data_IF_721651381067
#
_entry.id   IF_721651381067
#
_cell.length_a   1.000
_cell.length_b   1.000
_cell.length_c   1.000
_cell.angle_alpha   90.00
_cell.angle_beta   90.00
_cell.angle_gamma   90.00
#
_symmetry.space_group_name_H-M   'P 1'
#
loop_
_entity.id
_entity.type
_entity.pdbx_description
1 polymer ?
#
# COMPACT_ATOMS: atom_id res chain seq x y z
N UNK A 1 11.63 -32.24 10.30
CA UNK A 1 12.05 -30.93 10.33
C UNK A 1 11.13 -30.24 9.53
N UNK A 2 10.36 -29.54 10.16
CA UNK A 2 10.02 -28.41 9.21
C UNK A 2 10.45 -26.90 8.72
N UNK A 3 10.34 -26.99 7.45
CA UNK A 3 11.35 -25.94 6.24
C UNK A 3 11.20 -24.31 6.63
N UNK A 4 12.12 -23.22 7.12
CA UNK A 4 11.54 -22.39 7.31
C UNK A 4 10.35 -21.58 7.16
N UNK A 5 10.13 -22.17 5.51
CA UNK A 5 8.79 -21.00 4.83
C UNK A 5 7.48 -21.91 5.90
N UNK A 6 7.00 -23.15 5.91
CA UNK A 6 6.17 -24.13 7.40
C UNK A 6 6.04 -23.57 7.98
N UNK A 7 7.15 -22.91 8.89
CA UNK A 7 7.15 -21.93 10.20
C UNK A 7 6.49 -20.75 10.03
N UNK A 8 7.05 -19.94 8.69
CA UNK A 8 6.33 -18.67 8.32
C UNK A 8 4.83 -18.84 8.02
N UNK A 9 4.67 -19.56 7.24
CA UNK A 9 2.97 -20.24 7.45
C UNK A 9 2.51 -20.92 8.43
N UNK A 10 2.94 -21.32 9.26
CA UNK A 10 2.28 -21.68 10.48
C UNK A 10 1.85 -20.56 11.13
N UNK A 11 2.71 -19.78 11.26
CA UNK A 11 2.94 -18.06 11.79
C UNK A 11 2.09 -17.20 11.93
N UNK A 12 1.80 -17.55 9.80
CA UNK A 12 0.61 -16.52 9.13
C UNK A 12 -0.50 -16.92 9.68
N UNK A 13 -0.87 -18.52 9.55
CA UNK A 13 -2.10 -18.96 10.09
C UNK A 13 -1.99 -18.78 12.22
N UNK A 14 -1.65 -19.09 12.27
CA UNK A 14 -1.12 -18.45 14.31
C UNK A 14 -1.89 -16.92 14.43
N UNK A 15 -2.01 -16.23 13.29
CA UNK A 15 -2.41 -15.03 13.28
C UNK A 15 -3.92 -14.81 13.06
N UNK A 16 -4.62 -16.22 12.81
CA UNK A 16 -6.18 -16.48 12.53
C UNK A 16 -6.79 -16.79 13.94
N UNK A 17 -5.52 -17.02 15.21
CA UNK A 17 -6.46 -17.90 16.14
C UNK A 17 -6.17 -16.69 17.33
N UNK A 18 -7.21 -16.33 18.10
CA UNK A 18 -7.75 -15.48 19.46
C UNK A 18 -5.71 -15.30 20.45
N UNK A 19 -5.92 -14.48 20.54
CA UNK A 19 -4.28 -13.73 21.38
C UNK A 19 -3.84 -14.57 22.36
N UNK A 20 -4.64 -15.45 22.83
CA UNK A 20 -4.17 -16.98 24.33
C UNK A 20 -4.23 -17.89 23.36
N UNK A 21 -4.48 -18.38 22.38
CA UNK A 21 -3.93 -19.54 21.72
C UNK A 21 -2.66 -19.67 20.81
N UNK A 22 -2.18 -17.98 20.56
CA UNK A 22 -1.37 -17.78 20.00
C UNK A 22 -0.01 -18.04 20.77
N UNK A 23 0.14 -17.85 21.90
CA UNK A 23 1.21 -17.69 22.81
C UNK A 23 1.42 -19.46 23.33
N UNK A 24 0.60 -19.96 23.51
CA UNK A 24 0.88 -21.13 23.67
C UNK A 24 1.77 -22.76 22.25
N UNK A 25 1.32 -21.86 21.29
CA UNK A 25 1.64 -22.60 20.16
C UNK A 25 2.97 -21.68 19.00
N UNK A 26 3.63 -20.63 19.80
CA UNK A 26 5.10 -20.42 19.15
C UNK A 26 6.44 -21.23 19.93
N UNK A 27 7.18 -22.51 19.39
CA UNK A 27 8.10 -23.25 19.73
C UNK A 27 9.21 -22.02 19.97
N UNK A 28 9.75 -22.81 21.07
CA UNK A 28 11.16 -22.05 21.32
C UNK A 28 12.09 -22.87 20.23
N UNK A 29 13.07 -22.28 20.44
CA UNK A 29 14.65 -22.75 19.98
C UNK A 29 15.45 -22.48 18.54
N UNK A 30 16.89 -22.44 19.43
CA UNK A 30 17.95 -21.81 18.88
C UNK A 30 18.38 -23.00 17.52
N UNK A 31 18.22 -22.84 16.15
CA UNK A 31 19.45 -23.35 15.37
C UNK A 31 19.90 -22.81 13.96
N UNK A 32 20.92 -22.87 13.68
CA UNK A 32 21.69 -22.33 12.63
C UNK A 32 21.02 -22.59 11.78
N UNK A 33 20.31 -22.43 10.72
CA UNK A 33 19.64 -22.64 10.02
C UNK A 33 19.73 -22.05 8.76
N UNK A 34 20.31 -21.33 7.36
CA UNK A 34 20.33 -20.57 6.60
C UNK A 34 19.06 -19.69 6.33
N UNK A 35 18.35 -18.39 6.94
CA UNK A 35 17.63 -18.20 7.41
C UNK A 35 16.86 -17.26 5.36
N UNK A 36 15.86 -16.59 5.26
CA UNK A 36 15.70 -16.56 4.25
C UNK A 36 15.15 -15.18 4.52
N UNK A 37 15.71 -13.80 4.54
CA UNK A 37 15.41 -12.68 4.55
C UNK A 37 13.80 -12.04 4.29
N UNK A 38 13.14 -11.76 5.02
CA UNK A 38 11.56 -11.42 5.18
C UNK A 38 11.61 -9.83 4.35
N UNK A 39 10.84 -9.39 3.68
CA UNK A 39 10.40 -7.85 3.41
C UNK A 39 9.14 -7.93 3.29
N UNK A 40 8.89 -7.38 4.19
CA UNK A 40 7.07 -6.53 4.61
C UNK A 40 6.77 -5.88 3.91
N UNK A 41 5.40 -5.59 3.47
CA UNK A 41 5.06 -4.61 2.02
C UNK A 41 3.64 -4.54 2.83
N UNK A 42 3.20 -3.66 3.39
CA UNK A 42 2.60 -2.71 4.64
C UNK A 42 1.26 -2.73 3.46
N UNK A 43 -0.07 -2.64 4.32
CA UNK A 43 -1.44 -2.22 3.17
C UNK A 43 -1.40 -0.89 2.92
N UNK A 44 -2.54 -0.38 2.36
CA UNK A 44 -2.94 1.24 2.29
C UNK A 44 -3.39 1.68 3.83
N UNK A 45 -2.70 3.30 3.62
CA UNK A 45 -2.93 3.76 4.98
C UNK A 45 -2.11 3.44 6.09
N UNK A 46 -1.20 2.32 5.54
CA UNK A 46 0.11 2.30 6.88
C UNK A 46 1.23 1.85 7.12
N UNK A 47 1.74 2.70 6.27
CA UNK A 47 2.94 3.52 6.14
C UNK A 47 2.82 5.35 6.16
N UNK A 48 3.74 5.74 7.17
CA UNK A 48 3.85 7.13 7.00
C UNK A 48 4.06 7.91 5.77
N UNK A 49 3.42 9.02 6.05
CA UNK A 49 3.81 10.19 4.73
C UNK A 49 4.22 11.17 4.86
N UNK A 50 5.50 11.55 4.32
CA UNK A 50 6.13 13.15 5.04
C UNK A 50 5.46 14.22 3.93
N UNK A 51 5.60 15.46 4.23
CA UNK A 51 5.20 16.30 2.90
C UNK A 51 6.17 17.68 3.43
N UNK A 52 6.24 17.55 2.08
CA UNK A 52 7.44 18.73 1.98
C UNK A 52 6.81 20.32 1.53
N UNK A 53 6.59 21.81 1.61
CA UNK A 53 5.80 22.62 0.69
C UNK A 53 6.95 23.68 0.07
N UNK A 54 6.94 23.85 -1.31
CA UNK A 54 8.08 24.06 -1.38
C UNK A 54 7.60 25.68 -2.35
N UNK A 55 8.31 27.33 -2.92
CA UNK A 55 8.02 27.92 -3.17
C UNK A 55 6.69 28.11 -4.16
N UNK A 56 6.41 27.04 -5.03
CA UNK A 56 5.29 27.13 -6.57
C UNK A 56 4.54 26.87 -5.66
N UNK A 57 4.04 26.29 -4.21
CA UNK A 57 2.68 25.73 -3.76
C UNK A 57 1.98 27.25 -3.37
N UNK A 58 0.86 27.04 -4.48
CA UNK A 58 -0.53 28.41 -4.00
C UNK A 58 -1.57 27.53 -3.27
N UNK A 59 -1.83 28.34 -2.36
CA UNK A 59 -2.73 27.53 -0.88
C UNK A 59 -4.32 28.30 -1.59
N UNK A 60 -5.38 27.76 -1.31
CA UNK A 60 -6.93 27.32 -1.16
C UNK A 60 -6.85 28.80 -0.10
N UNK A 61 -5.76 28.69 1.40
CA UNK A 61 -6.14 29.45 2.13
C UNK A 61 -4.74 29.99 3.16
N UNK A 62 -4.68 31.05 3.15
CA UNK A 62 -3.13 31.79 3.60
C UNK A 62 -2.80 30.26 4.64
N UNK A 63 -3.56 29.85 5.52
CA UNK A 63 -3.32 29.47 7.04
C UNK A 63 -2.32 27.71 6.60
N UNK A 64 -2.51 27.13 5.31
CA UNK A 64 -1.85 26.29 4.37
C UNK A 64 -0.45 26.79 4.00
N UNK A 65 -0.20 27.75 4.18
CA UNK A 65 1.11 27.75 3.97
C UNK A 65 2.17 27.82 4.99
N UNK A 66 1.30 27.58 6.37
CA UNK A 66 2.19 27.16 7.44
C UNK A 66 3.33 26.46 7.54
N UNK A 67 3.21 26.02 6.94
CA UNK A 67 4.21 24.90 6.46
C UNK A 67 5.87 25.09 5.53
N UNK A 68 5.25 25.86 4.99
CA UNK A 68 6.47 26.31 3.99
C UNK A 68 7.62 26.81 4.23
N UNK A 69 8.46 26.69 3.18
CA UNK A 69 9.85 27.10 4.01
C UNK A 69 10.30 26.08 6.08
N UNK A 70 9.65 25.31 5.96
CA UNK A 70 9.96 24.34 7.50
C UNK A 70 10.51 23.37 7.81
N UNK A 71 10.64 22.42 5.55
CA UNK A 71 11.33 21.35 5.95
C UNK A 71 10.13 20.55 5.48
N UNK A 72 10.86 19.33 5.91
CA UNK A 72 9.56 17.96 5.79
C UNK A 72 8.52 17.56 7.08
N UNK A 73 7.55 17.69 6.82
CA UNK A 73 6.17 17.18 8.11
C UNK A 73 5.71 16.63 8.25
N UNK A 74 5.47 15.93 9.21
CA UNK A 74 4.54 14.45 9.22
C UNK A 74 3.14 14.63 8.13
N UNK A 75 2.57 14.33 7.49
CA UNK A 75 1.37 14.51 6.59
C UNK A 75 0.65 13.63 7.08
N UNK A 76 1.34 12.24 7.20
CA UNK A 76 0.48 10.89 7.80
C UNK A 76 0.73 10.23 8.77
N UNK A 77 1.05 10.55 10.25
CA UNK A 77 1.55 9.71 10.76
C UNK A 77 1.03 9.66 12.20
N UNK A 78 0.73 11.31 12.85
CA UNK A 78 -0.67 11.32 13.97
C UNK A 78 -1.48 12.29 13.53
N UNK A 79 -2.56 11.54 13.00
CA UNK A 79 -3.69 12.36 12.20
C UNK A 79 -4.77 12.33 13.46
N UNK A 80 -4.75 12.13 14.19
CA UNK A 80 -5.63 12.43 15.35
C UNK A 80 -5.24 14.00 16.03
N UNK A 81 -3.81 14.32 15.68
CA UNK A 81 -3.45 16.08 16.22
C UNK A 81 -4.23 16.93 14.93
N UNK A 82 -4.21 16.33 13.92
CA UNK A 82 -5.12 16.94 12.68
C UNK A 82 -6.36 18.02 12.80
N UNK A 83 -7.11 17.22 13.66
CA UNK A 83 -8.36 17.45 14.43
C UNK A 83 -8.03 18.94 15.05
N UNK A 84 -7.50 18.86 15.77
CA UNK A 84 -6.92 19.62 16.86
C UNK A 84 -6.95 20.82 16.96
N UNK A 85 -6.86 21.17 15.07
CA UNK A 85 -5.84 22.44 15.02
C UNK A 85 -6.57 23.68 13.70
N UNK A 86 -7.72 23.09 13.02
CA UNK A 86 -8.37 23.88 11.88
C UNK A 86 -7.39 23.59 10.41
N UNK A 87 -6.66 22.53 10.99
CA UNK A 87 -5.59 22.18 9.56
C UNK A 87 -6.08 21.11 8.97
N UNK A 88 -7.93 20.71 8.66
CA UNK A 88 -7.94 19.57 7.85
C UNK A 88 -8.02 19.72 6.40
N UNK A 89 -8.72 21.25 6.52
CA UNK A 89 -8.46 21.72 4.98
C UNK A 89 -6.88 21.47 4.07
N UNK A 90 -6.40 21.75 5.06
CA UNK A 90 -4.95 22.40 4.36
C UNK A 90 -4.37 20.38 3.91
N UNK A 91 -4.79 19.81 5.17
CA UNK A 91 -4.16 18.27 5.11
C UNK A 91 -5.30 17.61 3.82
N UNK A 92 -6.48 17.62 3.88
CA UNK A 92 -6.99 17.43 2.90
C UNK A 92 -6.58 17.83 1.06
N UNK A 93 -6.09 18.89 1.05
CA UNK A 93 -5.63 19.90 0.16
C UNK A 93 -4.08 19.13 -0.28
N UNK A 94 -2.45 19.08 0.40
CA UNK A 94 -1.91 18.77 0.56
C UNK A 94 -1.82 17.03 -0.13
N UNK A 95 -2.72 16.04 0.88
CA UNK A 95 -2.70 14.90 0.50
C UNK A 95 -3.20 14.48 -1.22
N UNK A 96 -3.95 15.48 -1.89
CA UNK A 96 -4.16 15.41 -3.10
C UNK A 96 -3.20 15.03 -4.28
N UNK A 97 -3.60 14.02 -5.31
CA UNK A 97 -3.26 14.12 -6.32
C UNK A 97 -4.03 14.38 -7.51
N UNK A 98 -2.82 14.66 -8.56
CA UNK A 98 -3.44 15.60 -9.74
C UNK A 98 -3.59 14.49 -10.42
N UNK A 99 -4.39 14.32 -12.07
CA UNK A 99 -4.31 13.35 -12.83
C UNK A 99 -3.36 14.08 -13.89
N UNK A 100 -2.76 14.12 -14.42
CA UNK A 100 -2.20 14.51 -15.66
C UNK A 100 -2.09 13.44 -16.68
N UNK A 101 -3.41 14.16 -17.77
CA UNK A 101 -3.82 13.39 -19.27
C UNK A 101 -2.43 13.42 -20.12
N UNK A 102 -1.75 14.25 -20.39
CA UNK A 102 -0.80 14.65 -20.96
C UNK A 102 0.79 13.52 -21.05
N UNK A 103 1.08 12.78 -19.61
CA UNK A 103 1.79 12.34 -19.56
C UNK A 103 0.85 10.42 -18.88
N UNK A 104 -0.62 11.06 -18.83
CA UNK A 104 -0.69 9.54 -18.39
C UNK A 104 -0.19 8.85 -16.91
N UNK A 105 -0.19 10.18 -16.08
CA UNK A 105 0.46 9.99 -14.61
C UNK A 105 -0.10 10.92 -13.67
N UNK A 106 -0.21 10.51 -12.55
CA UNK A 106 -0.54 10.83 -11.42
C UNK A 106 0.68 11.59 -10.40
N UNK A 107 0.09 13.08 -10.08
CA UNK A 107 1.36 13.43 -9.55
C UNK A 107 1.16 14.77 -8.45
N UNK A 108 1.89 14.77 -7.79
CA UNK A 108 1.29 15.71 -6.21
C UNK A 108 0.69 16.85 -6.68
N UNK A 109 -0.27 17.37 -6.02
CA UNK A 109 -0.88 19.32 -5.95
C UNK A 109 0.72 20.03 -6.52
N UNK A 110 0.94 20.97 -7.14
CA UNK A 110 2.00 21.77 -7.47
C UNK A 110 2.34 22.53 -6.87
N UNK A 111 3.79 22.11 -6.24
CA UNK A 111 4.40 22.50 -4.83
C UNK A 111 4.16 21.57 -3.86
N UNK A 112 3.58 20.78 -4.10
CA UNK A 112 3.70 19.64 -2.20
C UNK A 112 4.62 18.81 -3.26
N UNK A 113 5.53 17.98 -2.20
CA UNK A 113 6.71 16.83 -2.20
C UNK A 113 6.16 15.80 -1.32
N UNK A 114 6.07 14.85 -1.40
CA UNK A 114 6.04 13.51 -0.39
C UNK A 114 7.21 12.86 -0.80
N UNK A 115 7.39 12.30 0.63
CA UNK A 115 8.30 11.11 0.19
C UNK A 115 7.70 10.56 1.63
N UNK A 116 8.17 8.77 1.34
CA UNK A 116 8.10 7.83 2.63
C UNK A 116 9.10 7.66 3.61
N UNK A 117 8.62 7.91 4.90
CA UNK A 117 9.97 7.39 5.74
C UNK A 117 10.46 5.71 5.87
N UNK A 118 11.04 5.82 6.74
CA UNK A 118 11.43 4.40 7.34
C UNK A 118 11.39 3.52 6.52
N UNK A 119 12.14 3.34 5.37
CA UNK A 119 12.08 2.03 4.33
C UNK A 119 12.98 1.27 4.27
N UNK A 120 13.53 -0.10 4.37
CA UNK A 120 14.32 -0.97 5.00
C UNK A 120 13.85 -1.69 6.41
N UNK A 121 12.72 -0.98 7.19
CA UNK A 121 12.31 -1.05 8.48
C UNK A 121 10.78 -1.41 8.57
N UNK A 122 10.96 -2.62 8.87
CA UNK A 122 9.46 -3.13 9.40
C UNK A 122 9.13 -2.37 10.47
N UNK A 123 9.34 -1.51 10.96
CA UNK A 123 8.99 -0.40 11.89
C UNK A 123 7.99 1.27 11.58
N UNK A 124 8.58 1.32 9.85
CA UNK A 124 8.15 2.60 9.50
C UNK A 124 6.52 2.51 9.11
N UNK A 125 5.79 1.17 9.72
CA UNK A 125 4.62 1.34 9.53
C UNK A 125 3.73 0.19 10.96
N UNK A 126 4.61 0.83 12.18
CA UNK A 126 3.82 0.07 13.32
C UNK A 126 2.61 0.65 13.82
N UNK A 127 2.24 1.24 13.60
CA UNK A 127 0.37 1.74 14.67
C UNK A 127 -0.28 1.41 13.66
N UNK A 128 -0.30 1.34 12.28
CA UNK A 128 -1.52 1.32 11.93
C UNK A 128 -1.42 -0.61 10.98
N UNK A 129 -1.02 -1.09 11.19
CA UNK A 129 -1.12 -2.57 10.25
C UNK A 129 -0.90 -3.58 11.01
N UNK A 130 -1.91 -4.33 10.60
CA UNK A 130 -2.13 -5.56 10.94
C UNK A 130 -0.70 -6.61 11.32
N UNK A 131 0.43 -6.23 9.88
CA UNK A 131 1.62 -6.60 10.22
C UNK A 131 2.29 -6.80 11.37
N UNK A 132 1.76 -5.82 12.45
CA UNK A 132 2.62 -5.86 13.38
C UNK A 132 2.85 -6.97 14.28
N UNK A 133 1.47 -7.57 14.63
CA UNK A 133 1.74 -9.22 15.12
C UNK A 133 2.84 -10.17 14.60
N UNK A 134 2.49 -9.86 13.06
CA UNK A 134 3.96 -10.89 11.65
C UNK A 134 5.17 -10.32 12.12
N UNK A 135 5.64 -8.79 12.31
CA UNK A 135 6.72 -8.84 12.71
C UNK A 135 6.98 -9.46 14.02
N UNK A 136 6.42 -8.93 15.44
CA UNK A 136 6.58 -9.79 16.58
C UNK A 136 6.74 -10.95 16.57
N UNK A 137 5.98 -11.83 15.67
CA UNK A 137 6.18 -13.41 15.92
C UNK A 137 7.53 -13.77 15.06
N UNK A 138 7.99 -12.54 13.87
CA UNK A 138 9.16 -13.07 13.02
C UNK A 138 9.99 -12.90 14.61
N UNK A 139 10.37 -11.58 15.00
CA UNK A 139 11.61 -11.31 15.73
C UNK A 139 11.34 -12.52 16.69
N UNK A 140 10.21 -12.99 17.60
CA UNK A 140 10.72 -14.01 18.61
C UNK A 140 10.85 -15.32 17.53
N UNK A 141 11.29 -15.23 16.19
CA UNK A 141 11.49 -16.57 15.79
C UNK A 141 12.76 -16.14 15.35
N UNK A 142 14.18 -14.90 15.91
CA UNK A 142 15.20 -14.59 15.55
C UNK A 142 15.55 -13.85 14.72
N UNK A 143 14.43 -13.04 13.67
CA UNK A 143 14.53 -12.25 12.44
C UNK A 143 14.82 -11.26 13.19
N UNK A 144 15.80 -10.06 12.79
CA UNK A 144 16.15 -8.95 13.04
C UNK A 144 16.24 -7.66 11.88
N UNK A 145 15.18 -6.62 12.24
CA UNK A 145 14.99 -5.54 11.96
C UNK A 145 16.56 -4.88 11.07
N UNK A 146 16.55 -4.78 10.06
CA UNK A 146 17.55 -3.99 9.31
C UNK A 146 18.43 -5.29 8.96
N UNK A 147 18.39 -6.81 9.09
CA UNK A 147 19.27 -7.28 8.40
C UNK A 147 19.16 -8.51 7.93
N UNK A 148 17.49 -9.08 8.87
CA UNK A 148 17.03 -10.85 8.08
C UNK A 148 15.76 -10.45 7.90
N UNK A 149 15.15 -8.99 8.81
CA UNK A 149 13.70 -8.47 8.51
C UNK A 149 13.51 -7.15 8.10
N UNK A 150 12.99 -6.69 7.14
CA UNK A 150 12.70 -5.29 6.75
C UNK A 150 11.42 -5.46 6.28
N UNK A 151 11.20 -3.61 5.86
CA UNK A 151 10.07 -3.31 5.56
C UNK A 151 10.08 -2.84 4.10
N UNK A 152 9.36 -2.43 3.22
CA UNK A 152 8.85 -1.60 2.28
C UNK A 152 7.66 -0.74 2.10
N UNK A 153 7.88 0.07 3.17
CA UNK A 153 6.70 0.97 2.82
C UNK A 153 6.68 2.21 1.49
N UNK A 154 5.79 2.74 0.88
CA UNK A 154 5.36 2.96 0.13
C UNK A 154 4.29 4.20 -0.01
N UNK A 155 4.32 4.99 -1.37
CA UNK A 155 3.47 6.22 -0.80
C UNK A 155 1.84 5.70 -1.79
N UNK A 156 0.99 4.95 -0.66
CA UNK A 156 -0.15 4.32 -0.67
C UNK A 156 -1.38 5.56 -1.51
N UNK A 157 -1.15 6.14 -2.08
CA UNK A 157 -2.30 7.03 -2.21
C UNK A 157 -1.63 6.73 -4.18
N UNK A 158 -0.42 5.90 -4.48
CA UNK A 158 -0.43 5.58 -6.00
C UNK A 158 -1.04 4.07 -6.33
N UNK A 159 -0.98 3.84 -7.60
CA UNK A 159 -1.59 2.09 -7.85
C UNK A 159 0.07 1.89 -8.67
N UNK A 160 0.22 0.62 -8.43
CA UNK A 160 1.40 0.19 -9.20
C UNK A 160 0.84 -0.06 -10.38
N UNK A 161 2.07 0.07 -11.40
CA UNK A 161 2.22 0.07 -12.63
C UNK A 161 1.96 -1.61 -13.34
N UNK A 162 1.21 -1.42 -14.33
CA UNK A 162 1.74 -2.85 -14.94
C UNK A 162 3.31 -3.05 -15.77
N UNK A 163 3.52 -3.62 -16.55
CA UNK A 163 4.79 -3.79 -17.33
C UNK A 163 4.34 -2.61 -18.07
N UNK A 164 5.50 -2.36 -18.54
CA UNK A 164 4.92 -0.70 -19.35
C UNK A 164 4.29 0.33 -19.27
N UNK A 165 3.42 0.38 -18.50
CA UNK A 165 2.74 1.43 -17.62
C UNK A 165 4.17 2.33 -17.08
N UNK A 166 3.50 3.88 -17.25
CA UNK A 166 4.49 4.89 -16.52
C UNK A 166 4.02 5.23 -15.21
N UNK A 167 5.02 5.53 -13.80
CA UNK A 167 4.80 5.61 -12.96
C UNK A 167 5.90 6.46 -12.86
N UNK A 168 6.31 7.10 -12.23
CA UNK A 168 7.43 7.79 -11.79
C UNK A 168 7.99 7.03 -10.32
N UNK A 169 6.75 7.30 -9.92
CA UNK A 169 6.76 6.91 -7.98
C UNK A 169 7.02 5.63 -7.41
N UNK A 170 6.22 4.52 -8.34
CA UNK A 170 6.81 3.82 -8.58
C UNK A 170 8.22 2.51 -9.58
N UNK A 171 8.51 4.04 -10.30
CA UNK A 171 10.33 3.30 -10.41
C UNK A 171 11.20 3.77 -9.73
N UNK A 172 10.97 4.87 -9.18
CA UNK A 172 11.93 4.83 -8.37
C UNK A 172 11.99 3.90 -6.76
N UNK A 173 10.43 3.72 -6.48
CA UNK A 173 10.06 2.61 -5.34
C UNK A 173 10.71 1.34 -5.55
N UNK A 174 10.45 0.50 -7.04
CA UNK A 174 10.91 -0.58 -7.46
C UNK A 174 12.21 -0.22 -7.30
N UNK A 175 12.86 0.47 -7.81
CA UNK A 175 14.69 0.48 -7.71
C UNK A 175 15.31 0.30 -6.50
N UNK A 176 14.63 1.14 -5.50
CA UNK A 176 15.08 0.50 -4.04
C UNK A 176 14.72 -0.32 -3.26
N UNK A 177 13.51 -1.24 -4.26
CA UNK A 177 13.09 -2.55 -3.49
C UNK A 177 13.92 -3.30 -4.20
N UNK A 178 13.79 -3.34 -5.22
CA UNK A 178 15.00 -4.45 -6.03
C UNK A 178 16.45 -4.32 -4.96
N UNK A 179 16.78 -3.47 -5.02
CA UNK A 179 18.15 -3.04 -4.17
C UNK A 179 18.12 -3.26 -3.16
N UNK A 180 17.38 -3.23 -2.10
CA UNK A 180 16.63 -4.08 -0.99
C UNK A 180 17.25 -5.16 -0.86
N UNK A 181 16.32 -6.24 -1.82
CA UNK A 181 16.55 -7.66 -2.26
C UNK A 181 17.31 -8.11 -2.16
N UNK A 182 18.04 -7.61 -3.01
CA UNK A 182 19.68 -7.88 -3.88
C UNK A 182 20.66 -7.72 -2.08
N UNK A 183 20.37 -6.67 -1.71
CA UNK A 183 21.35 -6.48 -0.61
C UNK A 183 21.39 -7.70 0.17
N UNK A 184 20.01 -8.09 0.90
CA UNK A 184 19.50 -8.20 1.88
C UNK A 184 19.63 -10.09 1.15
N UNK A 185 19.29 -10.70 0.14
CA UNK A 185 20.14 -12.04 -0.91
C UNK A 185 21.60 -12.17 -0.19
N UNK A 186 22.39 -10.82 -0.75
CA UNK A 186 23.77 -11.31 -0.90
C UNK A 186 24.22 -11.22 0.31
N UNK A 187 23.86 -10.38 1.83
CA UNK A 187 24.29 -10.69 2.85
C UNK A 187 24.15 -12.11 3.68
N UNK A 188 22.75 -13.02 2.94
CA UNK A 188 22.55 -13.80 3.80
C UNK A 188 22.60 -15.11 3.13
N UNK A 189 23.33 -14.77 1.50
CA UNK A 189 23.58 -15.65 0.36
C UNK A 189 22.64 -16.76 0.23
N UNK A 190 20.65 -15.93 0.42
CA UNK A 190 19.91 -17.04 -0.01
C UNK A 190 18.97 -16.04 -0.59
N UNK A 191 18.05 -16.74 -1.05
CA UNK A 191 16.75 -16.19 -1.75
C UNK A 191 15.74 -15.22 -0.34
N UNK A 192 14.95 -13.72 -1.35
CA UNK A 192 14.28 -13.32 -0.31
C UNK A 192 12.82 -14.10 -0.55
N UNK A 193 11.89 -13.67 0.77
CA UNK A 193 10.38 -14.01 1.00
C UNK A 193 10.20 -12.40 0.92
N UNK A 194 9.13 -12.07 0.48
CA UNK A 194 8.04 -11.07 0.10
C UNK A 194 6.87 -11.27 0.69
N UNK A 195 6.40 -10.80 1.75
CA UNK A 195 4.96 -10.79 2.57
C UNK A 195 4.38 -9.94 2.21
N UNK A 196 3.09 -9.36 1.42
CA UNK A 196 2.07 -8.43 1.08
C UNK A 196 1.28 -8.69 1.95
N UNK A 197 0.58 -7.66 2.76
CA UNK A 197 -0.74 -7.57 3.22
C UNK A 197 -2.14 -6.61 2.77
N UNK A 198 -2.97 -7.13 2.25
CA UNK A 198 -4.19 -5.94 1.88
C UNK A 198 -3.57 -5.75 0.24
N UNK A 199 -3.38 -3.78 0.31
CA UNK A 199 -2.97 -3.61 -0.71
C UNK A 199 -1.52 -3.59 -1.26
N UNK A 200 -0.70 -3.95 0.15
CA UNK A 200 0.79 -4.40 -0.16
C UNK A 200 1.02 -5.61 -0.82
N UNK A 201 -0.18 -6.74 -0.92
CA UNK A 201 -0.05 -7.84 -1.58
C UNK A 201 -0.21 -7.23 -3.15
N UNK A 202 -0.60 -6.32 -3.65
CA UNK A 202 -0.92 -5.84 -5.17
C UNK A 202 0.68 -5.30 -5.24
N UNK A 203 1.15 -4.50 -4.41
CA UNK A 203 2.46 -3.97 -4.90
C UNK A 203 3.59 -5.16 -4.65
N UNK A 204 3.50 -5.81 -3.76
CA UNK A 204 4.45 -7.24 -3.80
C UNK A 204 4.54 -7.99 -4.80
N UNK A 205 3.02 -8.09 -5.87
CA UNK A 205 2.45 -8.63 -7.05
C UNK A 205 3.40 -8.16 -8.34
N UNK A 206 3.05 -6.62 -8.10
CA UNK A 206 3.62 -5.93 -9.12
C UNK A 206 4.60 -5.63 -9.30
N UNK A 207 6.10 -5.70 -8.33
CA UNK A 207 6.91 -5.31 -8.09
C UNK A 207 7.60 -6.89 -8.87
N UNK A 208 7.01 -7.73 -8.46
CA UNK A 208 7.38 -9.21 -8.76
C UNK A 208 7.38 -9.26 -10.56
N UNK A 209 5.95 -9.17 -11.34
CA UNK A 209 5.87 -9.04 -12.47
C UNK A 209 6.83 -8.21 -13.28
N UNK A 210 6.97 -6.95 -12.96
CA UNK A 210 7.83 -5.63 -13.12
C UNK A 210 9.04 -6.62 -13.31
N UNK A 211 9.21 -7.23 -12.88
CA UNK A 211 11.23 -7.51 -12.54
C UNK A 211 11.25 -8.52 -13.55
N UNK A 212 12.55 -8.98 -14.19
CA UNK A 212 12.91 -9.57 -15.62
C UNK A 212 12.80 -11.16 -14.62
N UNK A 213 12.43 -12.08 -15.97
CA UNK A 213 12.61 -13.42 -15.24
C UNK A 213 14.02 -14.05 -14.49
N UNK A 214 14.97 -13.93 -15.16
CA UNK A 214 16.12 -14.30 -14.42
C UNK A 214 16.64 -13.50 -13.16
N UNK A 215 15.84 -12.42 -12.81
CA UNK A 215 16.26 -11.68 -11.85
C UNK A 215 15.22 -12.26 -10.34
N UNK A 216 14.15 -12.47 -11.08
CA UNK A 216 13.09 -13.45 -9.90
C UNK A 216 13.12 -14.54 -9.73
N UNK A 217 14.32 -15.34 -10.60
CA UNK A 217 14.35 -16.60 -10.24
C UNK A 217 16.01 -16.74 -9.02
N UNK A 218 16.56 -15.43 -9.59
CA UNK A 218 17.84 -15.37 -8.64
C UNK A 218 17.57 -15.12 -7.39
N UNK A 219 16.86 -14.12 -7.20
CA UNK A 219 16.46 -13.18 -5.56
C UNK A 219 15.29 -14.00 -5.05
N UNK A 220 14.46 -14.17 -5.79
CA UNK A 220 12.99 -14.68 -4.76
C UNK A 220 12.87 -15.48 -4.54
N UNK A 221 12.43 -16.29 -3.00
CA UNK A 221 12.24 -17.46 -2.58
C UNK A 221 10.68 -17.98 -3.15
N UNK A 222 9.75 -16.89 -2.10
CA UNK A 222 8.24 -17.14 -2.44
C UNK A 222 7.65 -15.30 -2.37
N UNK A 223 6.79 -15.83 -2.77
CA UNK A 223 5.79 -14.57 -2.70
C UNK A 223 4.50 -15.26 -1.76
N UNK A 224 4.42 -14.59 -0.66
CA UNK A 224 3.38 -14.81 0.55
C UNK A 224 2.52 -13.04 0.09
N UNK A 225 1.23 -13.66 -0.01
CA UNK A 225 -0.02 -12.79 -0.25
C UNK A 225 -1.00 -13.01 0.62
N UNK A 226 -1.18 -11.94 2.17
CA UNK A 226 -2.23 -11.91 2.96
C UNK A 226 -3.08 -11.10 2.61
N UNK A 227 -4.38 -11.65 2.33
CA UNK A 227 -5.82 -10.87 2.28
C UNK A 227 -5.64 -10.05 0.86
N UNK A 228 -4.88 -10.25 -0.10
CA UNK A 228 -4.52 -9.20 -1.13
C UNK A 228 -5.84 -8.30 -2.09
N UNK A 229 -5.59 -7.46 -2.16
CA UNK A 229 -6.50 -6.46 -3.42
C UNK A 229 -5.96 -6.91 -4.46
N UNK A 230 -6.56 -7.52 -5.18
CA UNK A 230 -6.23 -8.06 -6.27
C UNK A 230 -6.66 -6.95 -7.88
N UNK A 231 -6.38 -6.84 -8.72
CA UNK A 231 -6.67 -5.91 -9.73
C UNK A 231 -7.92 -5.99 -10.37
N UNK A 232 -8.90 -7.03 -9.61
CA UNK A 232 -10.46 -7.06 -9.89
C UNK A 232 -11.35 -6.05 -9.14
N UNK A 233 -10.31 -5.21 -8.34
CA UNK A 233 -11.17 -4.47 -7.06
C UNK A 233 -11.35 -5.13 -5.85
N UNK A 234 -11.95 -4.04 -4.96
CA UNK A 234 -12.72 -4.65 -3.33
C UNK A 234 -13.64 -3.85 -3.39
N UNK A 235 -14.90 -4.29 -3.31
CA UNK A 235 -15.82 -3.39 -3.23
C UNK A 235 -16.08 -2.29 -1.87
N UNK A 236 -15.20 -2.43 -0.92
CA UNK A 236 -15.11 -1.38 0.11
C UNK A 236 -14.81 0.14 -0.62
N UNK A 237 -13.60 -0.15 -1.19
CA UNK A 237 -12.83 0.76 -2.58
C UNK A 237 -14.59 1.87 -3.22
N UNK A 238 -15.05 1.02 -3.57
CA UNK A 238 -16.16 1.53 -4.52
C UNK A 238 -17.09 2.32 -3.24
N UNK A 239 -17.13 1.89 -2.13
CA UNK A 239 -18.24 2.15 -0.88
C UNK A 239 -17.47 3.99 -0.60
N UNK A 240 -15.92 3.82 -0.55
CA UNK A 240 -15.30 5.11 -0.41
C UNK A 240 -15.58 5.49 -1.30
N UNK A 241 -15.60 5.60 -2.48
CA UNK A 241 -15.58 6.78 -3.39
C UNK A 241 -17.07 7.20 -3.73
N UNK A 242 -17.84 6.30 -3.13
CA UNK A 242 -19.75 7.06 -3.18
C UNK A 242 -20.03 7.76 -1.76
N UNK A 243 -19.39 7.14 -0.66
CA UNK A 243 -19.86 7.86 0.52
C UNK A 243 -18.68 8.51 1.37
N UNK A 244 -17.21 8.33 1.05
CA UNK A 244 -16.55 8.51 1.60
C UNK A 244 -15.94 7.84 2.41
N UNK A 245 -14.58 7.62 3.07
CA UNK A 245 -14.32 6.92 3.79
C UNK A 245 -14.97 7.05 5.12
N UNK A 246 -15.54 6.07 5.54
CA UNK A 246 -16.32 6.11 7.10
C UNK A 246 -15.58 5.66 8.10
N UNK A 247 -14.71 4.41 7.35
CA UNK A 247 -13.97 4.40 8.55
C UNK A 247 -12.83 4.74 8.93
N UNK A 248 -12.55 5.88 8.75
CA UNK A 248 -11.48 7.12 8.86
C UNK A 248 -11.48 8.28 9.66
N UNK A 249 -12.99 8.20 10.48
CA UNK A 249 -13.29 8.63 11.49
C UNK A 249 -12.76 9.29 12.36
N UNK A 250 -11.67 8.47 12.97
CA UNK A 250 -10.46 9.40 13.72
C UNK A 250 -9.99 10.43 13.26
N UNK A 251 -9.81 10.63 11.73
CA UNK A 251 -9.14 12.28 11.47
C UNK A 251 -10.29 13.17 11.67
N UNK A 252 -11.38 12.83 12.66
CA UNK A 252 -12.08 14.49 12.80
C UNK A 252 -12.40 15.31 11.70
N UNK A 253 -12.69 14.43 10.72
CA UNK A 253 -12.96 14.61 8.87
C UNK A 253 -14.54 14.10 8.89
N UNK A 254 -15.54 14.39 8.73
CA UNK A 254 -16.43 13.42 8.05
C UNK A 254 -16.39 13.12 7.11
N UNK A 255 -17.00 11.59 6.58
CA UNK A 255 -16.60 10.67 5.66
C UNK A 255 -16.85 11.23 3.88
N UNK A 256 -17.88 12.82 4.01
CA UNK A 256 -18.00 13.38 2.79
C UNK A 256 -17.04 14.28 2.24
N UNK A 257 -16.50 14.82 3.71
CA UNK A 257 -15.59 15.95 3.52
C UNK A 257 -14.16 15.09 2.85
N UNK A 258 -13.94 13.74 3.38
CA UNK A 258 -12.53 13.16 3.27
C UNK A 258 -13.21 12.44 1.51
N UNK A 259 -13.90 12.36 1.25
CA UNK A 259 -14.35 12.06 -0.21
C UNK A 259 -13.57 12.69 -1.57
N UNK A 260 -13.48 14.12 -1.56
CA UNK A 260 -12.75 14.56 -2.70
C UNK A 260 -11.36 14.29 -2.65
N UNK A 261 -10.68 13.93 -1.47
CA UNK A 261 -9.26 13.56 -1.06
C UNK A 261 -9.13 12.77 -2.01
N UNK A 262 -9.99 11.03 -1.53
CA UNK A 262 -10.17 10.28 -1.57
C UNK A 262 -10.48 9.78 -3.25
N UNK A 263 -11.28 10.29 -3.54
CA UNK A 263 -11.16 10.18 -5.20
C UNK A 263 -9.96 11.23 -5.78
N UNK A 264 -8.92 11.62 -5.37
CA UNK A 264 -7.52 11.58 -5.78
C UNK A 264 -6.73 10.91 -5.86
N UNK A 265 -6.86 9.59 -4.86
CA UNK A 265 -6.22 8.83 -4.84
C UNK A 265 -6.41 7.63 -6.36
N UNK A 266 -5.17 7.32 -6.90
CA UNK A 266 -5.09 6.56 -7.77
C UNK A 266 -5.60 5.34 -7.63
N UNK A 267 -5.34 4.81 -5.76
CA UNK A 267 -5.76 3.74 -5.66
C UNK A 267 -7.38 3.69 -5.39
N UNK A 268 -8.52 4.75 -5.34
CA UNK A 268 -9.64 4.76 -5.03
C UNK A 268 -10.73 4.38 -5.84
N UNK A 269 -10.22 4.45 -7.36
CA UNK A 269 -11.00 3.52 -7.94
C UNK A 269 -11.33 2.22 -8.22
N UNK A 270 -12.87 1.93 -8.28
CA UNK A 270 -12.96 0.31 -8.36
C UNK A 270 -14.47 0.16 -8.74
N UNK A 271 -15.30 -0.82 -8.99
CA UNK A 271 -17.00 -1.40 -9.52
C UNK A 271 -17.63 -1.34 -8.41
N UNK A 272 -18.67 -1.39 -9.10
CA UNK A 272 -20.34 -2.15 -8.28
C UNK A 272 -21.51 -1.57 -7.33
N UNK A 273 -22.32 -0.29 -8.11
CA UNK A 273 -22.82 0.30 -7.29
C UNK A 273 -25.10 0.06 -7.64
N UNK A 274 -25.32 0.00 -6.77
CA UNK A 274 -26.71 0.09 -6.79
C UNK A 274 -27.46 1.62 -6.23
N UNK A 275 -28.54 2.13 -6.94
CA UNK A 275 -28.62 3.40 -6.60
C UNK A 275 -30.16 3.43 -7.08
N UNK A 276 -31.21 4.16 -6.47
CA UNK A 276 -32.68 4.09 -6.15
C UNK A 276 -32.88 4.11 -8.15
N UNK A 277 -32.64 5.56 -8.94
CA UNK A 277 -32.89 5.54 -10.25
C UNK A 277 -32.29 4.47 -10.98
N UNK A 278 -30.69 3.72 -11.15
CA UNK A 278 -30.15 2.91 -11.43
C UNK A 278 -29.17 1.82 -10.96
N UNK A 279 -28.95 0.79 -11.72
CA UNK A 279 -28.46 0.01 -10.81
C UNK A 279 -26.85 -0.25 -12.10
N UNK A 280 -25.34 0.30 -11.26
CA UNK A 280 -24.55 0.16 -11.84
C UNK A 280 -23.66 -1.20 -12.25
N UNK A 281 -23.40 -1.99 -12.90
CA UNK A 281 -22.37 -2.71 -13.38
C UNK A 281 -20.79 -2.11 -13.08
N UNK A 282 -20.02 -3.25 -13.44
CA UNK A 282 -18.43 -2.90 -13.62
C UNK A 282 -18.37 -2.33 -15.13
N UNK A 283 -19.38 -2.42 -16.11
CA UNK A 283 -19.29 -2.18 -17.38
C UNK A 283 -19.79 -0.34 -17.31
N UNK A 284 -20.82 -0.44 -16.48
CA UNK A 284 -21.43 0.97 -15.91
C UNK A 284 -20.43 2.14 -15.42
N UNK A 285 -18.80 1.83 -15.30
CA UNK A 285 -17.91 2.56 -14.39
C UNK A 285 -18.17 4.29 -14.89
N UNK A 286 -18.25 4.33 -15.77
CA UNK A 286 -17.84 5.98 -16.30
C UNK A 286 -19.08 6.40 -16.43
N UNK A 287 -20.15 5.88 -16.55
CA UNK A 287 -21.52 6.81 -15.95
C UNK A 287 -21.71 6.77 -14.65
N UNK A 288 -21.55 5.49 -13.95
CA UNK A 288 -21.11 5.93 -12.15
C UNK A 288 -20.19 7.12 -11.76
N UNK A 289 -19.04 7.45 -12.44
CA UNK A 289 -18.10 8.48 -12.08
C UNK A 289 -19.03 10.03 -12.51
N UNK A 290 -19.32 9.89 -13.59
CA UNK A 290 -20.30 11.08 -14.08
C UNK A 290 -21.63 10.95 -13.49
N UNK A 291 -22.73 10.03 -12.84
CA UNK A 291 -23.78 10.37 -11.73
C UNK A 291 -23.26 10.65 -9.99
N UNK A 292 -21.98 10.49 -9.86
CA UNK A 292 -21.69 10.53 -8.25
C UNK A 292 -20.90 11.97 -8.05
N UNK A 293 -20.63 12.92 -9.50
CA UNK A 293 -19.90 14.12 -9.67
C UNK A 293 -18.43 14.10 -10.01
N UNK A 294 -18.32 12.63 -9.95
CA UNK A 294 -16.79 12.46 -9.91
C UNK A 294 -16.15 12.37 -11.68
N UNK A 295 -16.68 13.22 -12.68
CA UNK A 295 -15.80 12.91 -14.36
C UNK A 295 -14.02 13.16 -14.29
N UNK A 296 -13.90 13.94 -13.80
CA UNK A 296 -12.10 14.18 -13.43
C UNK A 296 -11.25 12.65 -13.61
N UNK A 297 -12.49 11.19 -12.73
CA UNK A 297 -12.14 10.26 -12.54
C UNK A 297 -12.42 9.29 -13.90
N UNK A 298 -12.85 9.77 -15.00
CA UNK A 298 -13.00 8.87 -16.17
C UNK A 298 -11.55 8.87 -16.95
N UNK A 299 -11.74 9.45 -16.97
CA UNK A 299 -10.29 9.37 -17.89
C UNK A 299 -9.11 8.24 -17.65
N UNK A 300 -8.81 8.97 -16.05
CA UNK A 300 -7.68 7.68 -15.38
C UNK A 300 -8.58 6.30 -15.08
N UNK A 301 -9.38 6.29 -14.85
CA UNK A 301 -9.90 4.75 -14.83
C UNK A 301 -10.35 4.34 -16.53
N UNK A 302 -10.40 4.74 -17.31
CA UNK A 302 -10.57 4.20 -18.53
C UNK A 302 -8.84 3.63 -19.17
N UNK A 303 -7.74 4.67 -19.01
CA UNK A 303 -6.61 4.84 -19.42
C UNK A 303 -5.73 4.26 -18.25
N UNK A 304 -6.23 4.04 -17.23
CA UNK A 304 -5.07 3.18 -16.39
C UNK A 304 -5.33 2.15 -15.44
N UNK A 305 -6.70 1.96 -14.79
CA UNK A 305 -7.62 0.97 -14.34
C UNK A 305 -8.08 -0.48 -15.07
N UNK A 306 -9.07 0.41 -16.05
CA UNK A 306 -9.39 -0.58 -16.82
C UNK A 306 -8.03 -1.37 -17.63
N UNK A 307 -7.02 -1.05 -18.00
CA UNK A 307 -5.98 -2.41 -18.30
C UNK A 307 -5.80 -3.24 -17.00
N UNK A 308 -5.77 -2.77 -15.86
CA UNK A 308 -5.16 -3.84 -14.79
C UNK A 308 -6.32 -4.75 -14.53
N UNK A 309 -7.58 -4.46 -15.22
CA UNK A 309 -8.46 -5.62 -15.00
C UNK A 309 -8.47 -6.24 -15.74
N UNK A 310 -7.93 -6.37 -16.92
CA UNK A 310 -8.02 -7.36 -18.16
C UNK A 310 -6.09 -8.08 -17.74
N UNK A 311 -5.21 -7.53 -17.01
CA UNK A 311 -3.95 -8.13 -16.55
C UNK A 311 -4.01 -9.47 -15.84
N UNK A 312 -3.76 -10.42 -16.57
CA UNK A 312 -4.01 -11.78 -15.60
C UNK A 312 -2.34 -12.67 -15.58
N UNK A 313 -1.29 -12.05 -15.98
CA UNK A 313 -0.19 -12.71 -16.08
C UNK A 313 0.73 -13.55 -14.37
N UNK A 314 0.89 -14.82 -14.49
CA UNK A 314 1.10 -15.17 -13.52
C UNK A 314 2.78 -14.65 -12.81
N UNK A 315 3.07 -14.21 -11.58
CA UNK A 315 4.34 -13.97 -11.47
C UNK A 315 5.68 -14.64 -11.45
N UNK A 316 5.55 -15.99 -12.08
CA UNK A 316 6.56 -17.08 -12.03
C UNK A 316 7.05 -16.86 -10.87
N UNK A 317 6.85 -16.89 -9.76
CA UNK A 317 7.82 -17.04 -8.61
C UNK A 317 5.78 -18.21 -7.75
N UNK A 318 7.61 -18.96 -6.68
CA UNK A 318 6.14 -19.73 -5.59
C UNK A 318 5.80 -18.78 -5.37
N UNK A 319 3.95 -19.40 -4.92
CA UNK A 319 3.07 -18.41 -4.20
C UNK A 319 2.57 -19.08 -3.50
N UNK A 320 1.86 -18.75 -2.38
CA UNK A 320 1.07 -18.52 -1.25
C UNK A 320 0.14 -17.08 -1.17
N UNK A 321 -1.17 -17.72 -1.31
CA UNK A 321 -2.40 -16.65 -0.99
C UNK A 321 -3.21 -17.17 -0.31
N UNK A 322 -3.60 -16.15 0.98
CA UNK A 322 -3.92 -16.59 2.26
C UNK A 322 -5.11 -15.70 1.76
N UNK A 323 -6.54 -15.86 1.91
CA UNK A 323 -7.85 -15.21 2.26
C UNK A 323 -8.56 -15.58 3.61
N UNK A 324 -9.38 -14.72 3.61
CA UNK A 324 -10.50 -15.09 4.53
C UNK A 324 -11.46 -15.22 4.06
N UNK A 325 -12.27 -16.14 4.69
CA UNK A 325 -13.84 -16.89 3.98
C UNK A 325 -14.65 -17.14 5.22
N UNK A 326 -16.17 -16.89 5.07
CA UNK A 326 -17.27 -17.34 5.81
C UNK A 326 -17.65 -16.35 7.13
N UNK A 327 -17.65 -14.98 6.59
CA UNK A 327 -18.04 -13.64 7.22
C UNK A 327 -19.28 -12.71 6.34
#
# INVERSE_FOLDING_TARGET
>A
MSTPLVRLLSLLLLLLLPPALREYLLPSHNTTTTVHPVVLVPGMGCGDLEARLTEAYLTSTPRCSAMKGKGWFELWKNVSELAAHDYMDCFLEQMRLVYDPSINEYRNLAGVETRVPNFGSPRGFRNKNPLHSVREGLERLGYRDGDTLFGAPYDWRYAPPLPGQPSKVYSSFFKEFKALVEAASTKHHSKVILVGHSYGGFVALEFVRNSPLAWRKQYIKHLVLVAPTLPQGFLNQLLRLVTGPSDLTYIGATALALRPMWRSFETGITPLVITQPRNYSAQDMEDLLAAIGFVDGIEPFTRRMVPKMHYFQAPMVPMTCINGVGK
#
